data_IF_889120748045
#
_entry.id   IF_889120748045
#
_cell.length_a   1.000
_cell.length_b   1.000
_cell.length_c   1.000
_cell.angle_alpha   90.00
_cell.angle_beta   90.00
_cell.angle_gamma   90.00
#
_symmetry.space_group_name_H-M   'P 1'
#
loop_
_entity.id
_entity.type
_entity.pdbx_description
1 polymer ?
#
# COMPACT_ATOMS: atom_id res chain seq x y z
N UNK A 1 33.46 31.96 -9.31
CA UNK A 1 33.07 31.41 -10.46
C UNK A 1 32.25 30.21 -10.08
N UNK A 2 30.62 30.51 -9.52
CA UNK A 2 29.52 29.59 -9.63
C UNK A 2 29.28 28.58 -10.85
N UNK A 3 29.77 27.45 -10.75
CA UNK A 3 29.17 26.96 -11.87
C UNK A 3 27.06 26.57 -12.34
N UNK A 4 27.12 27.77 -13.00
CA UNK A 4 25.49 27.49 -13.46
C UNK A 4 25.00 26.47 -13.86
N UNK A 5 24.42 25.20 -13.29
CA UNK A 5 24.12 24.22 -13.72
C UNK A 5 23.31 24.67 -15.08
N UNK A 6 23.29 23.41 -16.48
CA UNK A 6 22.42 23.99 -17.81
C UNK A 6 21.08 24.25 -17.58
N UNK A 7 19.90 24.85 -17.56
CA UNK A 7 19.12 25.35 -17.71
C UNK A 7 17.87 24.26 -18.31
N UNK A 8 18.39 23.31 -19.21
CA UNK A 8 17.35 22.33 -19.98
C UNK A 8 17.55 21.22 -19.35
N UNK A 9 17.58 20.91 -17.75
CA UNK A 9 17.17 19.84 -17.35
C UNK A 9 16.24 20.32 -15.93
N UNK A 10 14.92 19.61 -16.06
CA UNK A 10 14.21 20.32 -15.16
C UNK A 10 13.47 20.29 -14.21
N UNK A 11 13.35 21.21 -13.53
CA UNK A 11 12.62 21.59 -11.85
C UNK A 11 12.45 20.23 -11.26
N UNK A 12 12.99 20.00 -9.92
CA UNK A 12 13.22 19.73 -9.14
C UNK A 12 12.16 18.27 -9.37
N UNK A 13 11.00 18.73 -9.50
CA UNK A 13 9.08 18.01 -9.38
C UNK A 13 9.52 17.17 -10.70
N UNK A 14 9.80 17.10 -11.90
CA UNK A 14 9.96 16.56 -13.14
C UNK A 14 11.16 15.26 -12.72
N UNK A 15 12.38 15.63 -12.33
CA UNK A 15 12.94 14.58 -11.75
C UNK A 15 13.02 13.53 -10.38
N UNK A 16 11.89 14.49 -9.54
CA UNK A 16 11.03 13.26 -9.12
C UNK A 16 10.17 12.67 -9.38
N UNK A 17 9.33 12.51 -10.73
CA UNK A 17 8.24 12.00 -11.57
C UNK A 17 9.15 10.89 -12.48
N UNK A 18 10.44 11.12 -12.74
CA UNK A 18 11.24 10.16 -13.44
C UNK A 18 11.21 8.85 -12.32
N UNK A 19 12.13 9.86 -11.35
CA UNK A 19 12.38 8.32 -9.94
C UNK A 19 10.93 7.60 -9.70
N UNK A 20 10.03 8.32 -9.29
CA UNK A 20 8.93 7.82 -9.39
C UNK A 20 8.33 6.44 -10.22
N UNK A 21 8.69 7.30 -11.35
CA UNK A 21 8.23 5.97 -12.75
C UNK A 21 9.18 4.77 -12.88
N UNK A 22 10.94 5.08 -12.96
CA UNK A 22 11.59 4.42 -12.81
C UNK A 22 11.79 3.19 -11.84
N UNK A 23 11.17 3.34 -10.55
CA UNK A 23 10.60 2.64 -9.65
C UNK A 23 9.26 2.11 -9.90
N UNK A 24 8.62 2.22 -10.72
CA UNK A 24 7.14 1.56 -11.01
C UNK A 24 8.28 0.59 -11.96
N UNK A 25 8.46 0.95 -12.64
CA UNK A 25 9.01 0.18 -14.18
C UNK A 25 9.92 -1.10 -13.45
N UNK A 26 10.59 -0.77 -12.26
CA UNK A 26 11.36 -1.82 -11.51
C UNK A 26 10.17 -2.69 -11.30
N UNK A 27 9.74 -2.58 -10.65
CA UNK A 27 8.49 -3.48 -9.88
C UNK A 27 7.82 -4.48 -10.99
N UNK A 28 7.36 -3.67 -12.00
CA UNK A 28 6.74 -4.35 -13.30
C UNK A 28 7.93 -5.28 -13.89
N UNK A 29 9.03 -5.24 -13.53
CA UNK A 29 10.05 -5.70 -14.39
C UNK A 29 9.89 -7.68 -13.00
N UNK A 30 9.56 -7.32 -12.15
CA UNK A 30 9.83 -7.65 -10.95
C UNK A 30 10.91 -7.82 -9.96
N UNK A 31 11.88 -7.04 -10.50
CA UNK A 31 12.67 -5.98 -9.63
C UNK A 31 12.31 -5.36 -8.21
N UNK A 32 11.93 -6.28 -7.68
CA UNK A 32 10.66 -5.41 -6.03
C UNK A 32 12.12 -5.37 -5.19
N UNK A 33 13.43 -5.82 -4.97
CA UNK A 33 14.26 -4.89 -4.21
C UNK A 33 15.00 -3.76 -4.68
N UNK A 34 15.04 -3.76 -6.07
CA UNK A 34 15.73 -2.59 -6.60
C UNK A 34 14.84 -0.98 -6.35
N UNK A 35 13.22 -1.79 -6.97
CA UNK A 35 12.43 -1.00 -6.90
C UNK A 35 12.27 -0.28 -5.63
N UNK A 36 12.42 -0.92 -4.16
CA UNK A 36 12.39 -0.23 -2.99
C UNK A 36 13.21 0.52 -2.79
N UNK A 37 15.07 -0.06 -2.83
CA UNK A 37 15.62 0.63 -2.77
C UNK A 37 16.08 1.98 -3.46
N UNK A 38 15.13 2.09 -4.63
CA UNK A 38 14.41 3.67 -5.39
C UNK A 38 13.83 4.11 -4.44
N UNK A 39 12.94 4.02 -3.86
CA UNK A 39 11.73 4.95 -3.16
C UNK A 39 12.40 5.23 -1.90
N UNK A 40 13.02 4.15 -1.28
CA UNK A 40 14.32 4.59 0.07
C UNK A 40 14.90 5.83 -0.20
N UNK A 41 15.23 5.90 -1.14
CA UNK A 41 16.46 7.21 -1.90
C UNK A 41 14.85 8.28 -2.01
N UNK A 42 14.26 8.34 -2.68
CA UNK A 42 13.07 9.41 -2.25
C UNK A 42 12.61 9.45 -1.32
N UNK A 43 12.36 8.76 -0.39
CA UNK A 43 11.21 8.48 0.95
C UNK A 43 12.84 9.44 1.98
N UNK A 44 13.79 9.03 1.76
CA UNK A 44 14.87 9.91 2.85
C UNK A 44 14.94 11.09 2.53
N UNK A 45 14.60 11.56 1.07
CA UNK A 45 14.74 12.96 1.20
C UNK A 45 13.22 13.76 1.65
N UNK A 46 12.45 12.77 1.27
CA UNK A 46 10.58 13.48 1.31
C UNK A 46 9.49 11.97 1.76
N UNK A 47 10.20 11.83 3.10
CA UNK A 47 9.24 10.80 3.60
C UNK A 47 7.83 10.87 3.75
N UNK A 48 7.09 12.27 3.32
CA UNK A 48 5.58 12.51 3.79
C UNK A 48 4.88 12.13 2.31
N UNK A 49 6.23 12.22 1.58
CA UNK A 49 5.39 11.99 -0.01
C UNK A 49 4.51 10.68 -0.46
N UNK A 50 3.12 11.66 -0.10
CA UNK A 50 2.39 10.28 -0.44
C UNK A 50 2.33 8.89 -1.50
N UNK A 51 2.75 9.67 -2.55
CA UNK A 51 2.89 8.72 -4.35
C UNK A 51 3.99 8.02 -3.81
N UNK A 52 5.16 8.58 -3.24
CA UNK A 52 6.28 7.39 -3.00
C UNK A 52 5.93 6.08 -1.64
N UNK A 53 5.24 6.76 -0.88
CA UNK A 53 5.15 5.76 0.20
C UNK A 53 3.74 4.67 -0.53
N UNK A 54 2.48 4.96 -1.70
CA UNK A 54 1.80 4.24 -2.26
C UNK A 54 2.38 3.67 -2.99
N UNK A 55 3.62 3.90 -3.85
CA UNK A 55 4.22 2.93 -4.61
C UNK A 55 5.24 2.05 -3.94
N UNK A 56 5.75 2.26 -2.51
CA UNK A 56 6.54 1.41 -1.50
C UNK A 56 5.18 0.54 -1.28
N UNK A 57 4.07 1.24 -0.49
CA UNK A 57 3.15 -0.51 -0.08
C UNK A 57 2.71 -1.30 -1.69
N UNK A 58 2.42 -0.99 -2.38
CA UNK A 58 2.13 -1.54 -3.89
C UNK A 58 3.55 -2.40 -4.40
N UNK A 59 4.37 -1.88 -4.02
CA UNK A 59 5.86 -3.53 -4.45
C UNK A 59 6.15 -3.95 -3.74
N UNK A 60 5.60 -3.59 -2.36
CA UNK A 60 5.65 -4.73 -0.74
C UNK A 60 4.68 -5.52 -1.01
N UNK A 61 3.79 -5.27 -1.58
CA UNK A 61 2.48 -6.12 -1.33
C UNK A 61 2.60 -7.47 -2.80
N UNK A 62 2.93 -6.79 -4.09
CA UNK A 62 3.34 -7.53 -5.12
C UNK A 62 5.05 -7.77 -4.73
N UNK A 63 5.32 -7.92 -3.76
CA UNK A 63 6.72 -8.92 -3.09
C UNK A 63 5.67 -10.23 -2.41
N UNK A 64 5.36 -9.58 -1.41
CA UNK A 64 4.29 -10.35 -1.05
C UNK A 64 4.24 -11.89 -1.62
N UNK A 65 3.28 -11.31 -3.14
CA UNK A 65 3.08 -12.90 -3.99
C UNK A 65 3.86 -13.82 -3.89
N UNK A 66 5.27 -13.75 -3.47
CA UNK A 66 6.61 -14.56 -3.96
C UNK A 66 6.77 -14.97 -2.36
N UNK A 67 6.85 -14.19 -1.57
CA UNK A 67 7.49 -14.09 -0.57
C UNK A 67 6.21 -13.42 0.74
N UNK A 68 5.55 -14.04 1.64
CA UNK A 68 4.51 -13.70 1.74
C UNK A 68 4.64 -12.80 3.40
N UNK A 69 5.69 -12.32 4.26
CA UNK A 69 6.07 -11.70 5.20
C UNK A 69 6.23 -9.86 4.47
N UNK A 70 5.91 -10.20 3.01
CA UNK A 70 6.07 -8.71 2.57
C UNK A 70 4.57 -8.42 2.63
N UNK A 71 3.36 -9.18 2.16
CA UNK A 71 1.85 -8.65 2.50
C UNK A 71 2.34 -8.00 3.93
N UNK A 72 2.59 -8.52 5.15
CA UNK A 72 2.91 -7.61 6.70
C UNK A 72 3.51 -6.75 6.87
N UNK A 73 4.49 -6.43 5.51
CA UNK A 73 5.34 -5.53 5.60
C UNK A 73 4.52 -4.19 4.42
N UNK A 74 3.69 -4.55 3.69
CA UNK A 74 2.76 -3.55 3.06
C UNK A 74 1.67 -3.35 3.73
N UNK A 75 1.09 -3.67 4.72
CA UNK A 75 -0.05 -3.41 5.58
C UNK A 75 0.31 -2.74 6.57
N UNK A 76 1.28 -3.23 7.44
CA UNK A 76 2.28 -2.72 8.78
C UNK A 76 3.32 -1.64 8.81
N UNK A 77 3.48 -1.50 7.77
CA UNK A 77 5.05 -0.93 7.08
C UNK A 77 6.41 -1.42 6.88
N UNK A 78 7.46 -0.38 7.27
CA UNK A 78 8.67 -1.41 6.81
C UNK A 78 8.91 -2.44 7.85
N UNK A 79 9.90 -3.62 7.61
CA UNK A 79 10.04 -4.08 8.84
C UNK A 79 11.12 -3.29 9.49
N UNK A 80 10.57 -4.38 11.18
CA UNK A 80 11.74 -3.26 12.67
C UNK A 80 11.37 -2.03 12.84
N UNK A 81 12.25 -1.18 13.29
CA UNK A 81 12.51 -0.01 13.44
C UNK A 81 12.89 1.25 12.26
N UNK A 82 12.11 0.61 11.04
CA UNK A 82 12.86 1.29 9.04
C UNK A 82 11.05 2.17 8.97
N UNK A 83 10.98 3.41 9.83
CA UNK A 83 9.46 4.22 9.51
C UNK A 83 9.88 4.70 8.78
N UNK A 84 10.42 4.50 7.56
CA UNK A 84 11.08 4.90 6.23
C UNK A 84 9.90 4.55 5.72
N UNK A 85 9.06 3.42 5.48
CA UNK A 85 7.78 3.45 4.70
C UNK A 85 7.05 3.06 5.54
N UNK A 86 5.32 3.60 4.88
CA UNK A 86 4.48 3.41 5.95
C UNK A 86 3.62 2.15 5.18
N UNK A 87 3.27 1.81 5.95
CA UNK A 87 2.30 0.49 5.35
C UNK A 87 1.06 1.38 5.05
N UNK A 88 -0.26 0.57 4.15
CA UNK A 88 -1.67 0.55 4.28
C UNK A 88 -2.48 1.23 5.39
N UNK A 89 -1.86 0.76 6.37
CA UNK A 89 -2.65 1.04 7.78
C UNK A 89 -2.49 2.62 7.77
N UNK A 90 -1.10 3.28 8.06
CA UNK A 90 -1.11 4.47 8.20
C UNK A 90 -1.20 4.98 6.71
N UNK A 91 -1.05 4.79 5.58
CA UNK A 91 -1.56 5.68 4.28
C UNK A 91 -3.38 6.31 4.66
N UNK A 92 -4.03 4.93 4.72
CA UNK A 92 -4.85 5.39 5.76
C UNK A 92 -5.89 6.52 6.59
N UNK A 93 -4.49 6.57 7.44
CA UNK A 93 -4.37 7.28 9.01
C UNK A 93 -4.02 8.95 8.03
N UNK A 94 -3.16 8.75 7.46
CA UNK A 94 -3.10 10.28 6.89
C UNK A 94 -3.21 10.32 6.03
N UNK A 95 -4.22 9.85 4.92
CA UNK A 95 -5.56 10.53 4.12
C UNK A 95 -6.88 10.49 4.47
N UNK A 96 -7.40 10.02 6.14
CA UNK A 96 -8.33 10.34 6.30
C UNK A 96 -8.80 12.00 7.26
N UNK A 97 -10.18 12.12 6.01
CA UNK A 97 -10.82 13.16 6.93
C UNK A 97 -10.14 14.73 5.70
N UNK A 98 -9.59 14.16 4.20
CA UNK A 98 -9.01 14.87 3.75
C UNK A 98 -9.70 14.61 1.99
N UNK A 99 -10.11 15.26 2.28
CA UNK A 99 -11.20 15.74 0.75
C UNK A 99 -10.51 15.47 -0.48
N UNK A 100 -9.52 16.02 -1.07
CA UNK A 100 -8.35 15.83 -2.03
C UNK A 100 -7.78 14.05 -1.95
N UNK A 101 -8.11 13.47 -1.09
CA UNK A 101 -7.54 12.00 -0.59
C UNK A 101 -8.29 11.35 -0.15
N UNK A 102 -9.40 11.51 -0.74
CA UNK A 102 -10.91 10.55 -0.68
C UNK A 102 -10.95 9.17 -1.46
N UNK A 103 -9.87 9.38 -2.64
CA UNK A 103 -9.46 7.83 -3.06
C UNK A 103 -8.70 6.79 -2.77
N UNK A 104 -7.55 7.92 -2.07
CA UNK A 104 -6.38 6.88 -1.41
C UNK A 104 -6.86 6.58 0.25
N UNK A 105 -7.62 7.26 0.49
CA UNK A 105 -8.27 6.41 2.09
C UNK A 105 -8.55 5.52 1.78
N UNK A 106 -9.80 5.02 1.00
CA UNK A 106 -10.36 4.24 0.17
C UNK A 106 -9.68 2.93 0.03
N UNK A 107 -8.57 3.26 -0.77
CA UNK A 107 -7.69 2.49 -1.44
C UNK A 107 -6.92 1.75 -0.52
N UNK A 108 -6.69 2.58 0.73
CA UNK A 108 -5.57 2.12 1.80
C UNK A 108 -6.69 1.05 2.67
N UNK A 109 -7.62 1.61 2.86
CA UNK A 109 -8.32 0.50 3.36
C UNK A 109 -8.23 -0.88 3.00
N UNK A 110 -8.99 -0.95 1.49
CA UNK A 110 -8.98 -2.20 0.87
C UNK A 110 -8.24 -2.89 0.60
N UNK A 111 -6.74 -1.96 0.58
CA UNK A 111 -5.59 -2.63 0.69
C UNK A 111 -5.04 -3.19 1.97
N UNK A 112 -5.12 -2.51 2.53
CA UNK A 112 -4.77 -3.05 4.13
C UNK A 112 -5.31 -4.56 4.39
N UNK A 113 -6.79 -4.67 4.13
CA UNK A 113 -7.89 -5.78 4.48
C UNK A 113 -7.23 -6.88 3.98
N UNK A 114 -6.59 -6.47 1.91
CA UNK A 114 -6.62 -7.22 1.04
C UNK A 114 -5.01 -7.79 1.44
N UNK A 115 -4.14 -7.27 1.69
CA UNK A 115 -2.72 -7.24 2.23
C UNK A 115 -2.81 -8.42 3.51
N UNK A 116 -3.82 -8.10 5.07
CA UNK A 116 -4.15 -9.11 5.69
C UNK A 116 -4.37 -10.34 5.46
N UNK A 117 -5.37 -10.24 4.53
CA UNK A 117 -5.89 -11.77 4.26
C UNK A 117 -5.19 -12.69 3.34
N UNK A 118 -4.34 -11.65 2.37
CA UNK A 118 -3.71 -12.46 1.68
C UNK A 118 -2.26 -13.04 2.57
N UNK A 119 -1.95 -12.19 3.78
CA UNK A 119 -0.93 -12.46 4.73
C UNK A 119 -1.45 -14.25 5.24
N UNK A 120 -2.45 -14.07 6.27
CA UNK A 120 -3.53 -14.53 6.75
C UNK A 120 -3.35 -16.38 6.00
N UNK A 121 -4.17 -16.37 5.15
CA UNK A 121 -3.93 -17.13 3.87
C UNK A 121 -2.33 -17.79 3.36
N UNK A 122 -1.20 -16.94 3.61
CA UNK A 122 -0.06 -17.55 2.86
C UNK A 122 0.60 -18.60 4.31
N UNK A 123 -0.09 -17.55 5.40
CA UNK A 123 0.66 -18.36 6.77
C UNK A 123 -0.44 -19.39 7.49
N UNK A 124 -1.46 -19.91 6.84
CA UNK A 124 -2.36 -20.20 7.25
C UNK A 124 -2.95 -19.73 8.92
N UNK A 125 -3.19 -18.79 8.95
CA UNK A 125 -3.39 -18.22 10.16
C UNK A 125 -4.50 -16.98 10.18
N UNK A 126 -5.83 -18.11 10.51
CA UNK A 126 -7.18 -17.80 10.66
C UNK A 126 -7.30 -16.83 11.37
N UNK A 127 -6.45 -16.84 12.46
CA UNK A 127 -6.74 -14.67 13.20
C UNK A 127 -6.42 -13.81 12.30
N UNK A 128 -5.60 -13.25 11.52
CA UNK A 128 -4.97 -12.50 10.31
C UNK A 128 -5.84 -12.58 9.43
N UNK A 129 -6.71 -13.55 8.31
CA UNK A 129 -7.80 -13.62 8.28
C UNK A 129 -9.16 -13.36 9.26
N UNK A 130 -9.74 -13.34 10.09
CA UNK A 130 -10.24 -12.76 10.62
C UNK A 130 -10.31 -11.25 11.10
N UNK A 131 -9.18 -10.81 11.27
CA UNK A 131 -8.95 -9.60 11.71
C UNK A 131 -8.72 -8.97 10.13
N UNK A 132 -8.63 -9.65 9.03
CA UNK A 132 -9.43 -8.69 7.63
C UNK A 132 -10.26 -8.21 7.22
N UNK A 133 -11.46 -9.59 7.99
CA UNK A 133 -12.87 -8.96 7.94
C UNK A 133 -13.62 -7.56 8.93
N UNK A 134 -12.59 -7.85 10.28
CA UNK A 134 -13.00 -6.44 10.55
C UNK A 134 -12.06 -5.33 10.06
N UNK A 135 -11.08 -5.02 9.08
CA UNK A 135 -10.88 -4.24 8.45
C UNK A 135 -11.94 -3.48 8.00
N UNK A 136 -12.53 -4.54 7.10
CA UNK A 136 -13.78 -4.32 6.10
C UNK A 136 -14.77 -3.65 6.85
N UNK A 137 -15.53 -4.53 7.80
CA UNK A 137 -16.78 -4.03 8.25
C UNK A 137 -16.58 -2.58 9.55
N UNK A 138 -15.49 -2.41 9.69
CA UNK A 138 -15.25 -1.52 10.43
C UNK A 138 -15.33 -0.29 9.64
N UNK A 139 -14.48 -0.38 8.33
CA UNK A 139 -14.54 0.74 7.26
C UNK A 139 -16.51 0.81 7.01
N UNK A 140 -16.64 0.03 6.58
CA UNK A 140 -18.45 0.04 6.36
C UNK A 140 -19.40 0.65 7.34
N UNK A 141 -18.92 0.73 8.37
CA UNK A 141 -19.73 1.12 9.65
C UNK A 141 -18.85 2.41 9.82
N UNK A 142 -18.02 3.36 9.83
CA UNK A 142 -18.08 4.59 9.49
C UNK A 142 -18.07 5.24 8.42
N UNK A 143 -17.52 4.30 7.33
CA UNK A 143 -18.40 5.29 5.76
C UNK A 143 -19.12 3.80 5.17
N UNK A 144 -20.65 4.34 5.34
CA UNK A 144 -21.36 3.44 4.58
C UNK A 144 -21.52 3.09 3.38
N UNK A 145 -20.94 4.08 2.71
CA UNK A 145 -20.91 4.39 1.18
C UNK A 145 -19.39 3.86 0.66
N UNK A 146 -18.75 3.38 1.65
CA UNK A 146 -16.71 2.77 0.49
C UNK A 146 -16.73 3.90 -0.09
N UNK A 147 -16.66 4.96 -0.24
CA UNK A 147 -16.42 5.85 -1.06
C UNK A 147 -16.75 5.80 -2.59
N UNK A 148 -18.04 5.12 -2.62
CA UNK A 148 -18.96 5.26 -3.84
C UNK A 148 -18.92 3.94 -4.30
N UNK A 149 -20.06 3.24 -5.13
CA UNK A 149 -20.46 2.41 -5.76
C UNK A 149 -19.25 1.35 -6.11
N UNK A 150 -17.89 2.06 -7.03
CA UNK A 150 -17.04 1.49 -7.15
C UNK A 150 -16.26 0.59 -6.26
N UNK A 151 -15.74 1.43 -5.15
CA UNK A 151 -15.38 0.96 -4.36
C UNK A 151 -16.12 -0.14 -3.56
N UNK A 152 -17.45 0.24 -3.14
CA UNK A 152 -17.98 -0.67 -2.28
C UNK A 152 -18.21 -2.37 -2.74
N UNK A 153 -17.79 -1.98 -4.18
CA UNK A 153 -18.44 -3.73 -5.20
C UNK A 153 -17.22 -4.45 -4.67
N UNK A 154 -15.52 -3.53 -4.68
CA UNK A 154 -14.53 -4.14 -4.44
C UNK A 154 -14.44 -4.48 -2.68
N UNK A 155 -14.90 -3.72 -1.90
CA UNK A 155 -14.65 -4.22 -0.67
C UNK A 155 -16.01 -5.49 -0.46
N UNK A 156 -17.14 -5.22 -1.00
CA UNK A 156 -17.96 -6.96 -0.82
C UNK A 156 -17.43 -7.71 -1.52
N UNK A 157 -16.67 -7.85 -2.45
CA UNK A 157 -15.98 -9.10 -3.03
C UNK A 157 -15.12 -9.67 -2.31
N UNK A 158 -14.20 -9.08 -1.76
CA UNK A 158 -12.76 -8.93 -1.02
C UNK A 158 -13.84 -9.55 0.37
N UNK A 159 -14.64 -9.09 1.06
CA UNK A 159 -15.44 -9.45 2.55
C UNK A 159 -16.21 -11.08 1.96
N UNK A 160 -16.87 -11.08 1.28
CA UNK A 160 -16.90 -12.88 0.37
C UNK A 160 -15.73 -13.65 0.62
N UNK A 161 -14.64 -13.23 -0.40
CA UNK A 161 -13.19 -13.95 -0.22
C UNK A 161 -13.30 -14.53 1.09
N UNK A 162 -13.24 -13.50 1.94
CA UNK A 162 -12.75 -13.77 3.44
C UNK A 162 -13.68 -14.75 4.44
N UNK A 163 -15.22 -13.98 4.19
CA UNK A 163 -15.94 -15.36 4.47
C UNK A 163 -16.01 -17.02 4.48
N UNK A 164 -15.74 -16.58 2.64
CA UNK A 164 -15.82 -18.36 2.14
C UNK A 164 -14.66 -18.84 2.65
N UNK A 165 -13.56 -18.36 2.71
CA UNK A 165 -11.57 -18.86 3.43
C UNK A 165 -12.02 -19.38 4.61
N UNK A 166 -12.86 -18.16 5.65
CA UNK A 166 -13.11 -18.89 7.17
C UNK A 166 -14.39 -19.79 7.09
N UNK A 167 -14.86 -19.85 6.02
CA UNK A 167 -15.95 -21.21 6.34
C UNK A 167 -14.93 -22.82 6.29
N UNK A 168 -14.44 -22.37 4.96
CA UNK A 168 -13.25 -23.74 4.89
C UNK A 168 -12.37 -23.97 5.62
N UNK A 169 -11.82 -22.96 6.27
CA UNK A 169 -10.87 -23.40 7.50
C UNK A 169 -11.05 -23.85 9.18
N UNK A 170 -12.97 -23.50 9.08
CA UNK A 170 -13.38 -24.51 10.26
C UNK A 170 -13.97 -26.04 10.26
N UNK A 171 -13.88 -26.75 8.79
CA UNK A 171 -13.75 -27.79 8.22
C UNK A 171 -12.80 -28.49 8.59
#
# INVERSE_FOLDING_TARGET
KEKSSPGWIPSDAVGLQLELLLARSRRGAGDYAGAITSLATILKKTPTLLDGQIEAAKTLELWGQLKPQYYRTAYQGGPGNSKLFWGWGKIAQETLGKEKFTEQFFQARFRLAYNRYKFGLSTNDAEEVARAEKDITRTASLFPELGGPAWKRKFDALEKQIQKSMGEQKK
#
